data_IF_003727048289
#
_entry.id   IF_003727048289
#
_cell.length_a   1.000
_cell.length_b   1.000
_cell.length_c   1.000
_cell.angle_alpha   90.00
_cell.angle_beta   90.00
_cell.angle_gamma   90.00
#
_symmetry.space_group_name_H-M   'P 1'
#
loop_
_entity.id
_entity.type
_entity.pdbx_description
1 polymer ?
#
# COMPACT_ATOMS: atom_id res chain seq x y z
N UNK A 1 10.42 12.99 -57.66
CA UNK A 1 8.85 13.16 -57.17
C UNK A 1 9.50 12.71 -55.62
N UNK A 2 9.34 13.59 -54.44
CA UNK A 2 10.22 13.48 -53.59
C UNK A 2 8.92 12.29 -52.73
N UNK A 3 9.72 10.97 -52.50
CA UNK A 3 9.00 10.69 -51.19
C UNK A 3 9.21 10.92 -49.92
N UNK A 4 8.66 11.15 -49.04
CA UNK A 4 8.35 11.75 -47.64
C UNK A 4 8.04 10.62 -46.57
N UNK A 5 8.47 10.26 -45.58
CA UNK A 5 9.06 9.14 -44.44
C UNK A 5 7.55 9.92 -43.91
N UNK A 6 5.91 8.53 -43.34
CA UNK A 6 5.28 9.10 -42.43
C UNK A 6 6.00 8.23 -40.79
N UNK A 7 6.25 9.57 -40.37
CA UNK A 7 6.35 8.90 -38.95
C UNK A 7 6.22 7.82 -38.55
N UNK A 8 7.20 6.70 -37.47
CA UNK A 8 6.78 5.97 -36.55
C UNK A 8 6.26 7.07 -35.17
N UNK A 9 4.69 6.77 -35.04
CA UNK A 9 4.05 6.49 -34.51
C UNK A 9 4.19 5.95 -33.01
N UNK A 10 5.56 6.50 -31.75
CA UNK A 10 5.68 6.28 -31.24
C UNK A 10 4.49 6.62 -29.88
N UNK A 11 3.35 5.33 -29.38
CA UNK A 11 2.84 5.66 -28.54
C UNK A 11 3.50 5.35 -27.43
N UNK A 12 3.94 6.57 -26.84
CA UNK A 12 4.43 6.17 -25.29
C UNK A 12 3.30 6.20 -24.26
N UNK A 13 3.01 4.82 -23.78
CA UNK A 13 1.86 4.13 -23.02
C UNK A 13 2.06 4.64 -22.17
N UNK A 14 1.77 5.71 -21.46
CA UNK A 14 1.85 6.20 -20.04
C UNK A 14 1.27 5.01 -19.51
N UNK A 15 2.04 4.56 -18.67
CA UNK A 15 1.67 3.93 -17.20
C UNK A 15 0.67 4.82 -16.39
N UNK A 16 -0.51 4.90 -16.43
CA UNK A 16 -0.54 6.12 -15.14
C UNK A 16 -0.59 4.80 -13.98
N UNK A 17 0.30 5.68 -13.54
CA UNK A 17 0.77 4.90 -12.10
C UNK A 17 -1.07 5.59 -11.36
N UNK A 18 -1.25 4.26 -11.13
CA UNK A 18 -3.01 3.98 -10.41
C UNK A 18 -2.28 5.02 -8.67
N UNK A 19 -3.14 6.63 -8.49
CA UNK A 19 -2.71 7.21 -7.72
C UNK A 19 -3.11 6.59 -6.43
N UNK A 20 -1.25 6.09 -6.02
CA UNK A 20 -0.68 5.68 -4.76
C UNK A 20 -2.36 6.47 -3.62
N UNK A 21 -2.38 5.46 -3.09
CA UNK A 21 -3.63 5.86 -1.97
C UNK A 21 -3.10 6.36 -0.88
N UNK A 22 -3.46 8.08 -0.92
CA UNK A 22 -2.77 8.69 0.18
C UNK A 22 -3.19 8.30 1.85
N UNK A 23 -2.56 8.54 2.83
CA UNK A 23 -3.94 8.17 4.29
C UNK A 23 -4.94 9.04 4.29
N UNK A 24 -4.60 10.11 3.44
CA UNK A 24 -6.40 10.81 3.77
C UNK A 24 -7.35 10.60 3.21
N UNK A 25 -7.11 9.90 1.78
CA UNK A 25 -8.06 9.14 0.81
C UNK A 25 -8.18 7.82 1.89
N UNK A 26 -7.37 6.74 2.50
CA UNK A 26 -8.07 5.79 2.93
C UNK A 26 -8.42 5.68 4.37
N UNK A 27 -8.47 7.18 5.26
CA UNK A 27 -9.49 7.31 6.55
C UNK A 27 -11.00 8.09 5.88
N UNK A 28 -10.55 8.70 4.96
CA UNK A 28 -11.84 8.99 4.68
C UNK A 28 -12.66 7.75 4.26
N UNK A 29 -12.32 6.75 3.85
CA UNK A 29 -12.92 5.80 2.66
C UNK A 29 -13.59 4.85 3.83
N UNK A 30 -12.39 4.93 5.08
CA UNK A 30 -12.69 3.69 6.35
C UNK A 30 -13.84 4.50 6.94
N UNK A 31 -13.82 5.93 7.36
CA UNK A 31 -14.98 6.45 8.09
C UNK A 31 -16.63 5.88 7.06
N UNK A 32 -16.33 5.68 5.87
CA UNK A 32 -17.73 6.25 4.90
C UNK A 32 -17.85 4.20 5.16
N UNK A 33 -16.72 3.21 5.21
CA UNK A 33 -17.39 2.12 5.32
C UNK A 33 -17.56 1.21 6.98
N UNK A 34 -17.12 2.12 7.87
CA UNK A 34 -17.52 2.26 9.48
C UNK A 34 -19.26 2.58 9.70
N UNK A 35 -19.33 3.94 8.95
CA UNK A 35 -20.31 4.09 8.81
C UNK A 35 -21.61 3.68 8.24
N UNK A 36 -21.40 2.57 7.38
CA UNK A 36 -22.77 1.70 6.67
C UNK A 36 -22.98 0.89 7.75
N UNK A 37 -24.30 0.83 7.18
CA UNK A 37 -25.82 -0.03 8.18
C UNK A 37 -25.62 -1.28 7.51
N UNK A 38 -26.13 -1.34 6.13
CA UNK A 38 -26.43 -2.77 5.40
C UNK A 38 -24.74 -3.35 5.76
N UNK A 39 -24.91 -4.59 6.17
CA UNK A 39 -24.09 -5.43 6.21
C UNK A 39 -22.95 -5.54 4.63
N UNK A 40 -24.32 -6.04 3.57
CA UNK A 40 -23.35 -6.34 2.70
C UNK A 40 -22.65 -5.61 1.99
N UNK A 41 -23.24 -3.76 2.01
CA UNK A 41 -22.17 -2.87 1.21
C UNK A 41 -21.01 -2.74 2.24
N UNK A 42 -20.96 -2.84 3.74
CA UNK A 42 -20.05 -2.74 4.59
C UNK A 42 -19.07 -3.38 4.45
N UNK A 43 -19.32 -4.76 3.91
CA UNK A 43 -18.62 -5.71 3.79
C UNK A 43 -17.82 -5.05 1.91
N UNK A 44 -18.66 -5.48 1.24
CA UNK A 44 -18.17 -4.61 0.38
C UNK A 44 -17.05 -3.69 0.15
N UNK A 45 -17.39 -2.90 0.95
CA UNK A 45 -16.51 -1.43 1.27
C UNK A 45 -15.31 -1.50 1.86
N UNK A 46 -15.28 -2.75 2.47
CA UNK A 46 -13.90 -3.35 3.86
C UNK A 46 -12.91 -4.07 2.28
N UNK A 47 -13.90 -4.90 1.60
CA UNK A 47 -13.20 -5.76 0.43
C UNK A 47 -12.21 -4.85 -0.62
N UNK A 48 -13.25 -3.50 -0.93
CA UNK A 48 -12.68 -2.56 -1.83
C UNK A 48 -11.69 -2.08 -1.30
N UNK A 49 -11.52 -1.46 -0.29
CA UNK A 49 -10.17 -0.86 0.96
C UNK A 49 -9.11 -2.16 0.81
N UNK A 50 -8.91 -3.17 1.21
CA UNK A 50 -8.36 -4.21 1.13
C UNK A 50 -7.39 -4.14 -0.21
N UNK A 51 -8.49 -4.32 -1.01
CA UNK A 51 -7.93 -4.63 -2.48
C UNK A 51 -7.39 -3.81 -3.15
N UNK A 52 -7.08 -1.96 -2.67
CA UNK A 52 -6.58 -1.02 -2.51
C UNK A 52 -5.11 -0.64 -1.63
N UNK A 53 -5.15 -1.39 -0.44
CA UNK A 53 -3.87 -1.59 0.34
C UNK A 53 -3.25 -2.87 -0.26
N UNK A 54 -3.85 -3.86 -0.93
CA UNK A 54 -2.75 -5.45 -1.49
C UNK A 54 -1.65 -4.78 -2.30
N UNK A 55 -1.90 -3.71 -3.17
CA UNK A 55 -0.50 -3.35 -3.78
C UNK A 55 0.52 -3.10 -2.55
N UNK A 56 0.19 -2.56 -2.02
CA UNK A 56 1.53 -2.26 -0.92
C UNK A 56 2.09 -3.25 -0.03
N UNK A 57 1.23 -4.20 0.29
CA UNK A 57 1.19 -5.25 0.72
C UNK A 57 2.18 -6.37 -0.04
N UNK A 58 1.76 -5.82 -1.16
CA UNK A 58 3.00 -7.13 -1.88
C UNK A 58 4.74 -6.34 -2.49
N UNK A 59 4.16 -4.83 -2.83
CA UNK A 59 5.56 -4.43 -2.54
C UNK A 59 6.47 -4.60 -1.90
N UNK A 60 5.76 -4.41 -0.83
CA UNK A 60 6.64 -4.69 1.09
C UNK A 60 7.17 -6.12 0.80
N UNK A 61 6.69 -7.25 0.42
CA UNK A 61 7.18 -7.84 0.23
C UNK A 61 8.10 -8.38 -0.62
N UNK A 62 8.13 -8.02 -1.90
CA UNK A 62 9.03 -7.23 -2.92
C UNK A 62 9.94 -6.90 -2.45
N UNK A 63 10.26 -5.76 -1.78
CA UNK A 63 11.32 -5.56 -1.02
C UNK A 63 12.36 -6.44 -0.09
N UNK A 64 11.42 -6.91 0.53
CA UNK A 64 12.16 -8.32 1.69
C UNK A 64 12.84 -9.20 0.98
N UNK A 65 11.96 -9.74 -0.45
CA UNK A 65 12.84 -10.68 -1.13
C UNK A 65 13.91 -10.01 -1.71
N UNK A 66 13.92 -8.94 -2.52
CA UNK A 66 14.97 -8.09 -2.98
C UNK A 66 15.94 -8.04 -1.69
N UNK A 67 15.96 -7.45 -0.78
CA UNK A 67 17.02 -7.53 0.37
C UNK A 67 17.46 -9.20 0.66
N UNK A 68 16.76 -9.82 0.71
CA UNK A 68 17.25 -11.27 0.72
C UNK A 68 18.42 -11.79 -0.18
N UNK A 69 18.09 -11.55 -1.44
CA UNK A 69 18.40 -11.93 -2.39
C UNK A 69 19.45 -10.93 -3.08
N UNK A 70 19.72 -9.79 -2.21
CA UNK A 70 20.91 -9.05 -2.53
C UNK A 70 22.20 -9.25 -1.31
N UNK A 71 21.47 -9.89 -0.35
CA UNK A 71 22.49 -10.80 0.98
C UNK A 71 22.57 -9.63 2.07
N UNK A 72 21.57 -8.65 1.65
CA UNK A 72 21.35 -7.44 2.71
C UNK A 72 20.17 -8.22 4.32
N UNK A 73 20.72 -7.36 5.06
CA UNK A 73 19.99 -7.70 6.64
C UNK A 73 18.48 -6.99 5.62
N UNK A 74 17.10 -7.90 5.87
CA UNK A 74 15.96 -7.21 5.56
C UNK A 74 15.47 -6.29 6.20
N UNK A 75 14.28 -5.60 6.04
CA UNK A 75 13.91 -4.27 6.47
C UNK A 75 13.25 -4.84 7.62
N UNK A 76 12.64 -5.91 7.58
CA UNK A 76 11.82 -6.62 8.57
C UNK A 76 12.24 -8.41 8.60
N UNK A 77 11.59 -9.34 9.56
CA UNK A 77 11.69 -10.70 9.81
C UNK A 77 10.54 -11.33 9.87
N UNK A 78 9.87 -11.33 8.92
CA UNK A 78 8.66 -12.24 9.48
C UNK A 78 8.76 -13.83 9.70
N UNK A 79 7.93 -14.34 11.10
CA UNK A 79 8.37 -15.53 11.06
C UNK A 79 7.87 -16.05 10.25
N UNK A 80 8.13 -17.82 9.43
CA UNK A 80 7.82 -18.20 8.45
C UNK A 80 6.36 -18.91 8.72
N UNK A 81 5.66 -18.46 8.10
CA UNK A 81 4.21 -19.09 8.77
C UNK A 81 3.30 -18.48 9.31
N UNK A 82 3.66 -17.14 9.83
CA UNK A 82 2.99 -16.84 10.65
C UNK A 82 1.95 -15.92 9.82
N UNK A 83 0.59 -16.41 10.16
CA UNK A 83 -0.81 -15.45 9.87
C UNK A 83 -1.10 -14.21 10.20
N UNK A 84 0.03 -13.34 10.60
CA UNK A 84 0.29 -11.85 11.45
C UNK A 84 -1.02 -11.44 10.58
N UNK A 85 -1.94 -10.66 11.43
CA UNK A 85 -3.08 -10.39 10.53
C UNK A 85 -2.10 -8.42 11.01
N UNK A 86 -2.45 -7.76 10.26
CA UNK A 86 -2.65 -6.21 10.46
C UNK A 86 -3.59 -5.74 11.22
N UNK A 87 -3.05 -5.37 12.37
CA UNK A 87 -4.78 -4.88 13.37
C UNK A 87 -5.23 -2.84 12.89
N UNK A 88 -5.73 -3.05 11.45
CA UNK A 88 -5.91 -2.01 10.92
C UNK A 88 -6.49 -1.30 11.72
N UNK A 89 -7.41 -1.49 13.23
CA UNK A 89 -7.88 0.01 13.79
C UNK A 89 -6.88 0.44 14.61
N UNK A 90 -5.87 -0.26 15.06
CA UNK A 90 -4.61 0.27 15.63
C UNK A 90 -3.80 1.18 14.68
N UNK A 91 -3.99 0.44 13.07
CA UNK A 91 -3.41 1.65 12.03
C UNK A 91 -4.30 2.57 12.04
N UNK A 92 -5.50 2.75 11.97
CA UNK A 92 -6.36 3.90 11.77
C UNK A 92 -6.28 5.00 13.09
N UNK A 93 -6.21 3.89 13.99
CA UNK A 93 -6.03 4.90 15.20
C UNK A 93 -4.55 6.15 15.31
N UNK A 94 -3.31 5.70 14.85
CA UNK A 94 -2.03 6.29 14.44
C UNK A 94 -2.39 7.22 13.11
N UNK A 95 -2.63 6.68 11.91
CA UNK A 95 -2.99 7.48 11.17
C UNK A 95 -4.01 8.62 11.79
N UNK A 96 -4.78 8.91 11.95
CA UNK A 96 -5.73 9.81 12.65
C UNK A 96 -5.00 10.76 13.42
N UNK A 97 -3.84 10.34 13.95
CA UNK A 97 -2.81 11.18 14.69
C UNK A 97 -2.22 12.25 13.94
N UNK A 98 -2.13 11.85 13.05
CA UNK A 98 -1.40 12.86 11.75
C UNK A 98 -2.02 13.78 11.51
N UNK A 99 -0.93 15.13 11.11
CA UNK A 99 -1.46 16.15 10.52
C UNK A 99 -2.00 16.05 9.06
N UNK A 100 -2.75 16.84 8.59
CA UNK A 100 -3.66 17.58 7.22
C UNK A 100 -2.23 17.03 6.43
N UNK A 101 -1.43 17.78 6.67
CA UNK A 101 0.35 17.63 5.84
C UNK A 101 0.83 16.48 5.82
N UNK A 102 0.46 15.67 6.57
CA UNK A 102 1.41 13.77 6.91
C UNK A 102 0.11 12.70 6.27
N UNK A 103 -0.81 13.48 6.08
CA UNK A 103 -2.40 12.79 5.56
C UNK A 103 -2.43 12.79 4.21
N UNK A 104 -1.26 13.83 3.76
CA UNK A 104 -1.76 13.49 2.31
C UNK A 104 0.00 12.14 1.53
N UNK A 105 0.92 12.11 2.57
CA UNK A 105 1.30 10.92 2.24
C UNK A 105 0.80 9.88 1.66
N UNK A 106 1.29 9.54 1.13
CA UNK A 106 1.08 7.64 0.37
C UNK A 106 1.03 6.52 1.65
N UNK A 107 0.04 5.86 1.67
CA UNK A 107 -0.52 5.12 2.70
C UNK A 107 1.00 3.85 2.83
N UNK A 108 1.22 3.61 1.39
CA UNK A 108 2.73 2.19 1.81
C UNK A 108 3.22 3.25 2.73
N UNK A 109 3.89 3.97 3.41
CA UNK A 109 4.93 4.17 4.43
C UNK A 109 4.28 3.97 5.50
N UNK A 110 3.39 4.31 5.78
CA UNK A 110 2.58 4.09 7.04
C UNK A 110 1.95 2.59 7.61
N UNK A 111 1.85 1.87 6.18
CA UNK A 111 1.78 0.00 6.31
C UNK A 111 3.22 -0.40 6.73
N UNK A 112 4.13 0.13 6.06
CA UNK A 112 5.68 -0.09 5.72
C UNK A 112 6.01 -0.38 7.32
N UNK A 113 5.79 0.98 8.10
CA UNK A 113 5.94 1.50 9.33
C UNK A 113 5.75 0.46 10.37
N UNK A 114 4.17 -0.33 10.36
CA UNK A 114 3.27 -0.76 10.87
C UNK A 114 3.83 -2.25 11.06
N UNK A 115 4.65 -3.05 9.69
CA UNK A 115 4.81 -4.16 9.48
C UNK A 115 6.37 -4.06 10.20
N UNK A 116 7.52 -3.04 9.95
CA UNK A 116 8.57 -3.21 10.49
C UNK A 116 8.26 -3.49 11.86
N UNK A 117 7.41 -2.93 13.07
CA UNK A 117 7.09 -2.51 14.24
C UNK A 117 6.46 -3.85 14.33
N UNK A 118 5.56 -4.91 13.63
CA UNK A 118 5.03 -6.17 14.08
C UNK A 118 6.44 -7.07 13.78
N UNK A 119 7.15 -7.25 12.71
CA UNK A 119 8.13 -7.96 12.57
C UNK A 119 9.60 -7.65 12.29
N UNK A 120 9.87 -7.02 13.99
CA UNK A 120 11.61 -6.81 14.22
C UNK A 120 12.28 -7.83 13.83
N UNK A 121 13.61 -7.74 13.25
CA UNK A 121 14.60 -8.62 12.88
C UNK A 121 15.17 -8.76 14.56
N UNK A 122 15.60 -9.97 15.00
CA UNK A 122 16.45 -10.21 16.04
C UNK A 122 18.07 -9.38 16.23
N UNK A 123 18.23 -8.15 16.58
CA UNK A 123 19.60 -8.02 16.83
C UNK A 123 20.76 -8.88 16.54
N UNK A 124 21.50 -9.10 16.37
CA UNK A 124 23.04 -10.24 16.14
C UNK A 124 23.34 -10.16 17.38
#
# INVERSE_FOLDING_TARGET
MRFLIPLALLSAAAAQEAPNLTIADFLSEWRVAQAETDRGEKVARFSRLAERLAPSFNRYKALLDADKAAGRPPRACPVKGSKATVDINALVTDLEKLSEAQRAAPMDAAIFAQLDRRFPCPTA
#
